data_IF_669109544261
#
_entry.id   IF_669109544261
#
_cell.length_a   1.000
_cell.length_b   1.000
_cell.length_c   1.000
_cell.angle_alpha   90.00
_cell.angle_beta   90.00
_cell.angle_gamma   90.00
#
_symmetry.space_group_name_H-M   'P 1'
#
loop_
_entity.id
_entity.type
_entity.pdbx_description
1 polymer ?
#
# COMPACT_ATOMS: atom_id res chain seq x y z
N UNK A 1 5.05 5.13 -5.39
CA UNK A 1 5.31 5.36 -3.59
C UNK A 1 5.79 4.30 -3.11
N UNK A 2 6.41 4.20 -2.07
CA UNK A 2 6.90 3.40 -1.47
C UNK A 2 6.26 2.45 0.15
N UNK A 3 6.66 1.12 0.10
CA UNK A 3 6.21 0.73 1.57
C UNK A 3 6.81 1.03 2.08
N UNK A 4 5.70 1.78 3.23
CA UNK A 4 7.13 2.32 4.56
C UNK A 4 6.54 1.10 5.84
N UNK A 5 6.04 0.40 6.31
CA UNK A 5 5.29 -0.53 6.70
C UNK A 5 4.54 -1.73 6.19
N UNK A 6 4.84 -3.28 6.31
CA UNK A 6 4.54 -3.85 5.97
C UNK A 6 4.05 -5.39 7.07
N UNK A 7 2.86 -5.83 8.14
CA UNK A 7 2.70 -6.45 8.91
C UNK A 7 2.09 -8.04 8.12
N UNK A 8 2.91 -9.12 7.76
CA UNK A 8 2.54 -10.10 6.95
C UNK A 8 1.81 -10.77 7.81
N UNK A 9 1.56 -10.64 9.17
CA UNK A 9 0.95 -11.44 10.21
C UNK A 9 -0.64 -11.08 9.99
N UNK A 10 -0.81 -9.73 9.96
CA UNK A 10 -1.93 -9.07 9.81
C UNK A 10 -2.69 -9.02 8.42
N UNK A 11 -1.56 -9.01 6.85
CA UNK A 11 -1.76 -9.18 5.72
C UNK A 11 -2.36 -7.91 5.74
N UNK A 12 -1.22 -6.68 6.07
CA UNK A 12 -2.00 -5.19 5.61
C UNK A 12 -0.16 -4.51 5.65
N UNK A 13 -0.37 -3.02 5.22
CA UNK A 13 0.78 -2.34 5.42
C UNK A 13 0.33 -0.78 4.94
N UNK A 14 0.99 -0.21 5.16
CA UNK A 14 1.15 1.42 4.70
C UNK A 14 2.01 2.03 3.63
N UNK A 15 1.77 3.05 2.84
CA UNK A 15 2.39 3.22 1.72
C UNK A 15 3.04 4.65 1.76
N UNK A 16 4.55 4.91 1.32
CA UNK A 16 4.11 6.60 1.97
C UNK A 16 4.73 7.24 0.30
N UNK A 17 3.40 8.35 0.26
CA UNK A 17 3.93 8.78 -1.34
C UNK A 17 3.51 9.92 -1.28
N UNK A 18 3.85 11.07 -2.11
CA UNK A 18 3.84 12.41 -2.13
C UNK A 18 2.25 12.92 -2.94
N UNK A 19 1.77 12.01 -3.50
CA UNK A 19 0.93 12.11 -3.68
C UNK A 19 -0.61 12.30 -2.99
N UNK A 20 0.03 11.79 -1.36
CA UNK A 20 -1.41 12.02 -0.37
C UNK A 20 -0.43 12.74 0.75
N UNK A 21 -1.29 13.63 1.64
CA UNK A 21 -0.37 13.70 2.77
C UNK A 21 -0.23 13.06 3.95
N UNK A 22 -0.74 11.91 4.16
CA UNK A 22 -0.42 10.64 4.97
C UNK A 22 -0.55 9.04 4.38
N UNK A 23 0.19 8.82 4.97
CA UNK A 23 0.44 6.94 4.54
C UNK A 23 -0.53 6.45 4.08
N UNK A 24 -0.91 5.58 2.46
CA UNK A 24 -1.77 5.34 2.54
C UNK A 24 -2.11 3.32 2.92
N UNK A 25 -3.15 3.37 3.23
CA UNK A 25 -3.15 1.77 4.12
C UNK A 25 -3.48 0.62 2.28
N UNK A 26 -2.79 -0.54 2.54
CA UNK A 26 -3.12 -1.06 1.63
C UNK A 26 -3.32 -2.83 2.29
N UNK A 27 -3.86 -3.07 1.52
CA UNK A 27 -4.13 -5.09 2.02
C UNK A 27 -3.55 -6.04 1.19
N UNK A 28 -3.12 -7.07 1.64
CA UNK A 28 -2.34 -8.16 0.93
C UNK A 28 -3.50 -8.32 -0.18
N UNK A 29 -5.05 -8.40 -0.07
CA UNK A 29 -5.93 -8.55 -0.76
C UNK A 29 -5.72 -8.17 -2.43
N UNK A 30 -4.88 -6.74 -2.09
CA UNK A 30 -5.12 -5.78 -3.29
C UNK A 30 -3.70 -5.84 -4.21
N UNK A 31 -3.17 -6.50 -3.71
CA UNK A 31 -1.08 -6.91 -4.21
C UNK A 31 -1.31 -8.37 -5.17
N UNK A 32 -1.52 -7.97 -6.57
CA UNK A 32 -1.76 -8.70 -7.31
C UNK A 32 -0.22 -9.31 -7.85
N UNK A 33 0.50 -10.32 -6.64
CA UNK A 33 1.30 -10.95 -7.07
C UNK A 33 1.98 -11.20 -5.64
N UNK A 34 3.88 -11.51 -5.26
CA UNK A 34 4.60 -12.05 -4.57
C UNK A 34 4.12 -10.95 -3.20
N UNK A 35 4.75 -11.44 -1.94
CA UNK A 35 4.71 -10.49 -1.10
C UNK A 35 5.47 -8.93 -0.97
N UNK A 36 4.92 -7.79 -0.84
CA UNK A 36 5.93 -6.93 -0.84
C UNK A 36 7.04 -6.83 0.60
N UNK A 37 7.65 -6.11 0.77
CA UNK A 37 9.02 -6.23 1.50
C UNK A 37 8.67 -4.54 1.56
N UNK A 38 9.06 -4.10 3.10
CA UNK A 38 9.52 -2.50 3.45
C UNK A 38 10.86 -1.80 2.41
N UNK A 39 10.36 -0.44 2.39
CA UNK A 39 10.69 -0.29 1.21
C UNK A 39 10.92 -0.41 -0.66
N UNK A 40 9.85 -1.53 -0.24
CA UNK A 40 9.40 -1.70 -2.25
C UNK A 40 9.05 -0.55 -2.63
N UNK A 41 9.78 -0.34 -4.00
CA UNK A 41 8.74 0.67 -4.76
C UNK A 41 7.40 -0.19 -5.22
N UNK A 42 6.28 0.74 -5.07
CA UNK A 42 5.04 0.04 -5.73
C UNK A 42 3.94 1.76 -6.79
N UNK A 43 3.25 0.91 -7.56
CA UNK A 43 2.62 1.31 -8.34
C UNK A 43 1.27 1.25 -8.30
N UNK A 44 0.22 2.21 -7.45
CA UNK A 44 -1.30 2.16 -7.11
C UNK A 44 -2.40 3.23 -6.90
N UNK A 45 -3.44 2.82 -6.84
CA UNK A 45 -4.17 4.13 -7.21
C UNK A 45 -4.87 3.81 -5.81
N UNK A 46 -5.37 5.46 -5.28
CA UNK A 46 -5.94 5.99 -4.38
C UNK A 46 -6.98 5.67 -4.33
N UNK A 47 -7.67 5.39 -3.37
CA UNK A 47 -8.96 5.21 -2.96
C UNK A 47 -9.94 5.85 -1.63
N UNK A 48 -10.67 6.72 -1.67
CA UNK A 48 -11.43 7.02 -0.28
C UNK A 48 -11.76 6.59 0.03
N UNK A 49 -11.60 5.84 1.38
CA UNK A 49 -12.15 4.81 1.87
C UNK A 49 -12.39 5.43 3.31
N UNK A 50 -13.32 4.90 4.37
CA UNK A 50 -14.05 5.80 5.57
C UNK A 50 -13.26 5.75 6.55
N UNK A 51 -12.15 5.19 6.74
CA UNK A 51 -10.83 5.12 7.20
C UNK A 51 -9.70 5.92 6.84
N UNK A 52 -10.05 6.69 5.66
CA UNK A 52 -8.33 7.33 5.07
C UNK A 52 -8.37 6.30 3.65
N UNK A 53 -7.43 7.07 2.98
CA UNK A 53 -6.81 6.80 1.85
C UNK A 53 -6.18 5.47 1.72
N UNK A 54 -6.83 4.34 1.08
CA UNK A 54 -6.51 3.68 0.87
C UNK A 54 -5.53 2.74 -0.88
N UNK A 55 -4.82 1.94 -1.11
CA UNK A 55 -4.52 1.94 -2.13
C UNK A 55 -5.03 0.61 -2.98
N UNK A 56 -5.40 0.49 -4.11
CA UNK A 56 -6.07 -0.37 -4.92
C UNK A 56 -5.24 -0.21 -6.14
N UNK A 57 -5.39 -1.57 -6.58
CA UNK A 57 -4.65 -2.23 -7.97
C UNK A 57 -3.34 -2.13 -8.19
N UNK A 58 -2.62 -2.52 -6.55
CA UNK A 58 -1.28 -2.47 -6.32
C UNK A 58 0.22 -3.49 -7.31
N UNK A 59 0.91 -2.18 -7.33
CA UNK A 59 1.68 -3.46 -8.46
C UNK A 59 3.24 -3.30 -8.22
N UNK A 60 3.58 -3.97 -8.10
CA UNK A 60 5.34 -4.06 -7.40
C UNK A 60 6.06 -3.12 -9.06
N UNK A 61 6.78 -2.75 -8.69
CA UNK A 61 7.71 -2.13 -9.60
C UNK A 61 8.86 -2.99 -9.71
#
# INVERSE_FOLDING_TARGET
GKVDFFNDTGGYGFISTEDADEDVFFHMEDVGGPDLEEGQEVEFEIEQAPKGPRAKNLTRL
#
